data_IF_464621219147
#
_entry.id   IF_464621219147
#
_cell.length_a   1.000
_cell.length_b   1.000
_cell.length_c   1.000
_cell.angle_alpha   90.00
_cell.angle_beta   90.00
_cell.angle_gamma   90.00
#
_symmetry.space_group_name_H-M   'P 1'
#
loop_
_entity.id
_entity.type
_entity.pdbx_description
1 polymer ?
#
# COMPACT_ATOMS: atom_id res chain seq x y z
N UNK A 1 -17.33 2.57 20.91
CA UNK A 1 -16.47 2.19 19.41
C UNK A 1 -15.03 2.75 20.10
N UNK A 2 -13.70 2.14 19.63
CA UNK A 2 -12.76 2.92 20.01
C UNK A 2 -12.19 3.29 19.15
N UNK A 3 -11.35 4.45 18.97
CA UNK A 3 -10.47 5.32 18.14
C UNK A 3 -9.42 4.21 17.06
N UNK A 4 -9.34 2.81 17.45
CA UNK A 4 -8.69 1.56 16.68
C UNK A 4 -9.50 1.16 15.78
N UNK A 5 -11.28 1.10 15.87
CA UNK A 5 -11.96 0.66 15.28
C UNK A 5 -12.29 1.34 14.25
N UNK A 6 -12.50 2.62 14.66
CA UNK A 6 -12.39 3.66 13.27
C UNK A 6 -11.36 3.95 12.41
N UNK A 7 -10.52 3.64 12.65
CA UNK A 7 -9.10 3.72 11.81
C UNK A 7 -8.78 2.56 11.02
N UNK A 8 -9.25 1.50 11.32
CA UNK A 8 -9.26 0.16 11.00
C UNK A 8 -10.18 0.10 9.81
N UNK A 9 -11.64 0.82 10.19
CA UNK A 9 -12.74 0.58 8.51
C UNK A 9 -12.16 1.82 8.02
N UNK A 10 -11.38 2.48 8.02
CA UNK A 10 -11.28 3.84 7.37
C UNK A 10 -10.09 2.39 5.90
N UNK A 11 -9.06 2.53 6.22
CA UNK A 11 -8.09 1.43 6.15
C UNK A 11 -8.68 0.51 4.83
N UNK A 12 -9.94 -0.17 5.49
CA UNK A 12 -10.80 -1.31 4.79
C UNK A 12 -11.38 -0.54 3.72
N UNK A 13 -11.95 0.59 3.87
CA UNK A 13 -12.51 1.25 2.62
C UNK A 13 -11.62 1.97 1.41
N UNK A 14 -10.16 2.30 2.10
CA UNK A 14 -9.52 3.05 1.08
C UNK A 14 -9.00 1.49 0.20
N UNK A 15 -8.79 0.32 0.67
CA UNK A 15 -7.94 -1.05 -0.29
C UNK A 15 -8.98 -1.43 -0.91
N UNK A 16 -10.43 -1.12 -0.70
CA UNK A 16 -11.60 -1.56 -1.23
C UNK A 16 -11.86 -1.14 -2.66
N UNK A 17 -11.50 0.54 -2.31
CA UNK A 17 -11.43 1.52 -3.74
C UNK A 17 -9.90 1.56 -4.38
N UNK A 18 -9.23 1.40 -3.84
CA UNK A 18 -8.21 0.70 -4.73
C UNK A 18 -8.47 -0.43 -5.55
N UNK A 19 -8.62 -1.81 -5.20
CA UNK A 19 -9.01 -2.81 -5.86
C UNK A 19 -10.22 -2.42 -6.75
N UNK A 20 -10.94 -1.74 -6.51
CA UNK A 20 -12.20 -1.57 -7.35
C UNK A 20 -11.03 -0.43 -8.80
N UNK A 21 -10.53 0.50 -8.44
CA UNK A 21 -9.85 1.03 -9.45
C UNK A 21 -8.57 0.09 -10.52
N UNK A 22 -8.14 -0.71 -9.37
CA UNK A 22 -7.58 -2.12 -10.14
C UNK A 22 -8.07 -2.84 -10.88
N UNK A 23 -9.24 -3.26 -10.50
CA UNK A 23 -10.34 -4.26 -11.18
C UNK A 23 -10.90 -3.09 -12.66
N UNK A 24 -11.27 -1.68 -12.61
CA UNK A 24 -11.79 -0.96 -13.71
C UNK A 24 -10.57 -0.30 -15.12
N UNK A 25 -8.77 -0.84 -14.22
CA UNK A 25 -8.19 -0.12 -15.01
C UNK A 25 -6.89 -1.12 -15.35
N UNK A 26 -7.28 -2.52 -15.34
CA UNK A 26 -6.38 -3.86 -15.62
C UNK A 26 -6.01 -3.95 -17.56
N UNK A 27 -6.14 -2.51 -17.94
CA UNK A 27 -5.45 -2.58 -19.48
C UNK A 27 -4.44 -1.39 -20.05
N UNK A 28 -4.83 -0.84 -19.03
CA UNK A 28 -3.93 0.38 -18.87
C UNK A 28 -3.72 1.70 -17.67
N UNK A 29 -3.41 1.08 -16.65
CA UNK A 29 -3.03 2.17 -15.97
C UNK A 29 -1.51 2.55 -16.09
N UNK A 30 -1.52 4.24 -16.77
CA UNK A 30 -0.42 4.27 -17.01
C UNK A 30 0.44 4.21 -15.92
N UNK A 31 1.79 4.12 -16.78
CA UNK A 31 2.94 3.75 -15.55
C UNK A 31 3.13 5.02 -14.64
N UNK A 32 2.28 6.14 -14.81
CA UNK A 32 1.85 7.42 -13.94
C UNK A 32 1.43 6.84 -13.00
N UNK A 33 0.90 6.25 -12.48
CA UNK A 33 -0.36 5.79 -11.57
C UNK A 33 0.28 4.66 -10.65
N UNK A 34 0.92 3.57 -11.40
CA UNK A 34 2.20 2.81 -10.88
C UNK A 34 3.14 3.49 -10.26
N UNK A 35 3.92 3.95 -10.53
CA UNK A 35 4.79 5.00 -10.46
C UNK A 35 4.52 5.61 -9.25
N UNK A 36 3.03 6.38 -8.71
CA UNK A 36 3.25 7.18 -7.96
C UNK A 36 2.63 6.68 -6.52
N UNK A 37 2.17 5.07 -7.05
CA UNK A 37 2.08 4.14 -5.68
C UNK A 37 3.27 3.61 -5.03
N UNK A 38 4.42 3.37 -6.39
CA UNK A 38 5.58 2.90 -5.71
C UNK A 38 6.46 4.09 -5.08
N UNK A 39 6.02 5.43 -5.36
CA UNK A 39 6.73 6.79 -4.48
C UNK A 39 6.08 6.46 -3.47
N UNK A 40 4.87 6.25 -3.31
CA UNK A 40 4.52 6.29 -2.18
C UNK A 40 5.15 5.49 -0.67
N UNK A 41 5.01 3.83 -2.02
CA UNK A 41 5.61 2.92 -0.63
C UNK A 41 7.33 3.35 -0.39
N UNK A 42 7.70 3.54 -1.07
CA UNK A 42 9.27 3.83 -1.10
C UNK A 42 9.03 5.70 -0.08
N UNK A 43 8.63 6.19 0.35
CA UNK A 43 8.30 7.05 1.47
C UNK A 43 8.16 6.22 3.22
N UNK A 44 6.84 5.03 2.72
CA UNK A 44 6.44 4.10 4.14
C UNK A 44 7.77 3.99 4.28
N UNK A 45 7.99 2.91 3.14
CA UNK A 45 9.58 2.15 3.51
C UNK A 45 10.78 2.47 4.45
N UNK A 46 11.03 3.53 3.81
CA UNK A 46 12.10 5.11 4.67
C UNK A 46 11.20 5.07 6.09
N UNK A 47 10.31 5.18 6.32
CA UNK A 47 9.56 5.64 7.55
C UNK A 47 9.44 3.82 8.86
N UNK A 48 9.11 2.71 7.75
CA UNK A 48 9.66 1.88 8.10
C UNK A 48 10.94 1.34 8.66
N UNK A 49 11.91 2.14 7.80
CA UNK A 49 13.64 1.29 8.13
C UNK A 49 13.56 2.25 9.27
N UNK A 50 13.33 3.16 9.60
CA UNK A 50 13.49 4.06 11.05
C UNK A 50 13.08 3.50 12.21
N UNK A 51 11.95 2.54 12.21
CA UNK A 51 11.70 1.59 13.08
C UNK A 51 12.24 0.16 13.37
N UNK A 52 12.34 -0.69 12.29
CA UNK A 52 12.63 -1.46 12.15
C UNK A 52 13.77 -2.04 11.60
N UNK A 53 14.04 -1.44 10.84
CA UNK A 53 15.94 -1.49 10.13
C UNK A 53 15.51 -1.39 8.71
N UNK A 54 16.45 -1.45 7.63
CA UNK A 54 15.72 -1.04 6.56
C UNK A 54 16.14 -2.43 6.10
N UNK A 55 16.24 -3.76 6.47
CA UNK A 55 16.38 -4.97 5.87
C UNK A 55 14.90 -5.55 6.13
N UNK A 56 14.17 -5.54 7.19
CA UNK A 56 12.84 -6.05 7.76
C UNK A 56 11.72 -4.98 6.73
N UNK A 57 12.23 -3.77 6.79
CA UNK A 57 11.43 -2.52 6.44
C UNK A 57 11.14 -2.91 4.67
N UNK A 58 12.23 -3.61 4.05
CA UNK A 58 12.41 -4.18 2.55
C UNK A 58 11.69 -5.37 2.52
N UNK A 59 11.62 -6.22 3.01
CA UNK A 59 10.71 -7.55 3.49
C UNK A 59 9.51 -7.75 4.09
N UNK A 60 9.04 -6.55 4.58
CA UNK A 60 7.56 -6.27 4.90
C UNK A 60 6.86 -5.31 3.69
N UNK A 61 7.76 -4.53 2.99
CA UNK A 61 7.21 -3.93 2.00
C UNK A 61 7.05 -5.09 0.88
N UNK A 62 7.63 -5.77 0.72
CA UNK A 62 7.83 -6.79 -0.67
C UNK A 62 6.78 -7.93 -0.13
N UNK A 63 6.49 -7.85 0.87
CA UNK A 63 5.14 -8.84 1.87
C UNK A 63 3.60 -8.60 1.45
N UNK A 64 3.73 -7.06 1.89
CA UNK A 64 2.55 -6.51 1.61
C UNK A 64 1.87 -6.26 -0.09
N UNK A 65 3.51 -5.83 -0.95
CA UNK A 65 2.74 -5.48 -1.94
C UNK A 65 2.68 -6.75 -3.06
N UNK A 66 2.77 -8.23 -2.81
CA UNK A 66 2.68 -9.21 -3.24
C UNK A 66 1.25 -9.72 -2.56
N UNK A 67 0.84 -9.30 -1.45
CA UNK A 67 -0.45 -9.74 -1.01
C UNK A 67 -1.73 -8.81 -1.57
N UNK A 68 -0.96 -7.61 -2.28
CA UNK A 68 -2.18 -7.01 -2.06
C UNK A 68 -2.50 -6.85 -3.98
N UNK A 69 -1.37 -7.37 -4.77
CA UNK A 69 -0.88 -7.16 -6.55
C UNK A 69 -1.44 -8.48 -6.80
N UNK A 70 -0.46 -9.27 -6.19
CA UNK A 70 -0.07 -10.62 -6.56
C UNK A 70 -1.83 -12.00 -6.37
#
# INVERSE_FOLDING_TARGET
MSEIALLRRQIEIECEAMRQAMKGFKITASHDIINNQYNSIGGLQEQLAAIVGEQEAAKIAVEVYIQAIG
#
